data_IF_525699394719
#
_entry.id   IF_525699394719
#
_cell.length_a   1.000
_cell.length_b   1.000
_cell.length_c   1.000
_cell.angle_alpha   90.00
_cell.angle_beta   90.00
_cell.angle_gamma   90.00
#
_symmetry.space_group_name_H-M   'P 1'
#
loop_
_entity.id
_entity.type
_entity.pdbx_description
1 polymer ?
#
# COMPACT_ATOMS: atom_id res chain seq x y z
N UNK A 1 5.69 -8.13 23.74
CA UNK A 1 4.83 -7.06 24.18
C UNK A 1 5.19 -6.35 23.16
N UNK A 2 6.13 -5.44 23.04
CA UNK A 2 6.47 -4.58 21.82
C UNK A 2 6.22 -4.59 20.61
N UNK A 3 6.57 -6.21 19.90
CA UNK A 3 6.16 -6.27 18.56
C UNK A 3 4.95 -6.46 17.86
N UNK A 4 3.70 -6.90 19.12
CA UNK A 4 2.31 -6.78 18.86
C UNK A 4 1.58 -5.90 18.53
N UNK A 5 1.92 -4.75 19.56
CA UNK A 5 1.24 -3.53 19.58
C UNK A 5 1.52 -2.62 18.63
N UNK A 6 3.08 -2.94 17.98
CA UNK A 6 3.25 -2.19 16.83
C UNK A 6 2.81 -2.44 15.60
N UNK A 7 2.68 -4.00 15.56
CA UNK A 7 1.88 -4.50 14.68
C UNK A 7 0.51 -4.37 14.44
N UNK A 8 -0.23 -4.04 14.97
CA UNK A 8 -1.47 -3.85 15.41
C UNK A 8 -1.65 -2.31 15.01
N UNK A 9 -0.97 -1.44 15.74
CA UNK A 9 -0.88 -0.50 15.18
C UNK A 9 -0.66 0.20 13.66
N UNK A 10 0.34 -0.45 12.98
CA UNK A 10 0.75 -0.49 11.80
C UNK A 10 -0.59 -0.99 10.38
N UNK A 11 -1.22 -1.98 11.45
CA UNK A 11 -2.65 -2.89 11.28
C UNK A 11 -3.82 -1.36 10.64
N UNK A 12 -3.84 -1.14 11.50
CA UNK A 12 -4.90 -0.04 11.65
C UNK A 12 -4.69 1.06 11.00
N UNK A 13 -3.65 1.66 10.70
CA UNK A 13 -2.64 2.67 10.59
C UNK A 13 -3.19 2.45 8.48
N UNK A 14 -2.76 1.31 8.57
CA UNK A 14 -3.00 0.85 6.54
C UNK A 14 -4.19 0.95 6.12
N UNK A 15 -4.72 0.09 7.27
CA UNK A 15 -6.60 -0.18 7.15
C UNK A 15 -6.99 1.00 6.98
N UNK A 16 -7.10 2.06 8.30
CA UNK A 16 -7.78 3.40 7.86
C UNK A 16 -7.68 4.40 6.34
N UNK A 17 -6.41 4.67 6.77
CA UNK A 17 -5.97 5.41 4.83
C UNK A 17 -6.67 4.09 4.29
N UNK A 18 -6.40 3.20 3.88
CA UNK A 18 -6.92 2.58 2.67
C UNK A 18 -8.77 2.88 2.51
N UNK A 19 -9.19 2.54 4.04
CA UNK A 19 -10.52 3.05 3.80
C UNK A 19 -11.13 4.54 3.75
N UNK A 20 -10.33 5.02 4.02
CA UNK A 20 -10.54 6.40 4.00
C UNK A 20 -9.92 6.85 2.51
N UNK A 21 -9.43 6.62 2.00
CA UNK A 21 -8.96 6.22 0.04
C UNK A 21 -10.36 6.34 -0.06
N UNK A 22 -10.72 5.00 0.00
CA UNK A 22 -12.30 4.28 -0.88
C UNK A 22 -13.59 5.01 -0.37
N UNK A 23 -13.51 5.75 1.03
CA UNK A 23 -14.68 7.00 1.38
C UNK A 23 -14.36 8.33 0.44
N UNK A 24 -13.21 8.51 0.27
CA UNK A 24 -12.63 9.47 -0.48
C UNK A 24 -13.18 9.42 -1.88
N UNK A 25 -13.01 8.38 -2.56
CA UNK A 25 -13.71 8.14 -3.84
C UNK A 25 -14.77 8.03 -4.54
N UNK A 26 -15.68 8.09 -3.32
CA UNK A 26 -17.04 8.67 -3.18
C UNK A 26 -17.42 10.06 -2.70
N UNK A 27 -16.44 11.22 -2.67
CA UNK A 27 -16.31 12.21 -2.22
C UNK A 27 -17.24 11.91 -0.66
N UNK A 28 -16.92 10.92 0.12
CA UNK A 28 -17.63 10.88 1.20
C UNK A 28 -16.88 11.26 2.47
N UNK A 29 -16.68 12.13 3.39
CA UNK A 29 -15.91 12.58 4.31
C UNK A 29 -16.25 11.86 5.79
N UNK A 30 -16.84 10.57 5.66
CA UNK A 30 -17.50 10.04 6.63
C UNK A 30 -16.98 8.45 6.33
N UNK A 31 -16.14 8.01 6.86
CA UNK A 31 -15.42 6.71 6.75
C UNK A 31 -16.64 5.50 7.50
N UNK A 32 -16.78 5.19 7.14
CA UNK A 32 -18.02 3.46 7.70
C UNK A 32 -17.24 1.96 7.62
N UNK A 33 -18.28 1.04 7.90
CA UNK A 33 -17.39 0.04 7.86
C UNK A 33 -17.62 -1.06 6.38
N UNK A 34 -18.28 -0.46 5.62
CA UNK A 34 -18.14 -0.47 4.54
C UNK A 34 -16.79 -0.38 3.73
N UNK A 35 -16.59 1.39 3.93
CA UNK A 35 -14.67 1.36 3.60
C UNK A 35 -14.17 0.21 4.24
N UNK A 36 -14.57 -0.02 5.09
CA UNK A 36 -13.42 -0.55 6.00
C UNK A 36 -13.12 -1.92 5.34
N UNK A 37 -14.40 -2.30 5.19
CA UNK A 37 -14.23 -4.06 4.30
C UNK A 37 -14.04 -3.61 3.38
N UNK A 38 -13.56 -3.04 2.03
CA UNK A 38 -13.14 -2.69 1.21
C UNK A 38 -11.54 -2.90 1.29
N UNK A 39 -11.62 -2.12 2.79
CA UNK A 39 -9.80 -2.07 2.88
C UNK A 39 -9.37 -3.11 3.45
N UNK A 40 -9.76 -4.00 3.93
CA UNK A 40 -9.51 -5.28 4.23
C UNK A 40 -9.77 -6.29 2.80
N UNK A 41 -10.75 -6.21 1.87
CA UNK A 41 -10.30 -6.83 0.32
C UNK A 41 -9.16 -6.39 -0.31
N UNK A 42 -8.98 -5.26 0.02
CA UNK A 42 -7.33 -4.67 -0.92
C UNK A 42 -6.31 -4.84 0.68
N UNK A 43 -6.31 -5.56 1.46
CA UNK A 43 -5.49 -5.69 2.16
C UNK A 43 -4.80 -7.33 1.73
N UNK A 44 -2.93 -7.16 2.00
CA UNK A 44 -2.39 -8.26 2.16
C UNK A 44 -2.17 -8.93 3.38
N UNK A 45 -2.91 -8.64 3.99
CA UNK A 45 -3.24 -9.40 5.18
C UNK A 45 -3.87 -10.83 5.56
N UNK A 46 -3.77 -11.34 6.21
CA UNK A 46 -4.82 -12.89 5.96
C UNK A 46 -6.57 -12.75 5.99
N UNK A 47 -7.02 -11.74 6.38
CA UNK A 47 -8.13 -11.16 6.00
C UNK A 47 -8.50 -11.00 4.92
N UNK A 48 -7.53 -10.19 4.26
CA UNK A 48 -7.74 -9.67 3.08
C UNK A 48 -7.63 -11.39 1.74
N UNK A 49 -6.74 -12.20 2.56
CA UNK A 49 -6.36 -13.41 1.27
C UNK A 49 -7.24 -14.24 1.77
N UNK A 50 -7.95 -14.36 2.96
CA UNK A 50 -9.12 -15.56 2.97
C UNK A 50 -9.98 -14.73 1.97
N UNK A 51 -10.44 -13.46 2.50
CA UNK A 51 -11.80 -12.99 1.24
C UNK A 51 -11.50 -13.21 -0.14
N UNK A 52 -10.53 -12.75 -0.92
CA UNK A 52 -9.82 -13.53 -2.05
C UNK A 52 -9.91 -14.46 -2.39
N UNK A 53 -9.62 -15.56 -1.47
CA UNK A 53 -9.26 -16.76 -1.58
C UNK A 53 -10.65 -17.60 -1.35
N UNK A 54 -12.22 -17.23 -1.18
CA UNK A 54 -13.41 -17.10 -1.41
C UNK A 54 -13.83 -16.43 -2.80
N UNK A 55 -12.69 -15.54 -3.35
CA UNK A 55 -13.31 -15.30 -4.97
C UNK A 55 -13.99 -13.84 -4.42
N UNK A 56 -14.04 -13.15 -3.16
CA UNK A 56 -14.23 -11.61 -3.16
C UNK A 56 -13.17 -11.14 -4.28
N UNK A 57 -13.36 -10.56 -5.08
CA UNK A 57 -12.25 -9.42 -5.56
C UNK A 57 -13.01 -7.93 -5.22
N UNK A 58 -11.79 -7.04 -5.59
CA UNK A 58 -12.17 -5.93 -4.68
C UNK A 58 -13.07 -5.28 -5.89
N UNK A 59 -13.23 -5.39 -7.49
CA UNK A 59 -14.44 -4.99 -7.98
C UNK A 59 -15.74 -5.58 -7.39
N UNK A 60 -15.57 -6.91 -7.43
CA UNK A 60 -17.52 -7.23 -6.95
C UNK A 60 -16.90 -6.81 -5.38
N UNK A 61 -16.34 -6.42 -4.90
CA UNK A 61 -17.13 -6.03 -3.29
C UNK A 61 -17.52 -5.04 -2.88
N UNK A 62 -16.52 -4.04 -4.07
CA UNK A 62 -17.67 -2.89 -4.42
C UNK A 62 -18.80 -2.72 -4.72
N UNK A 63 -19.03 -3.30 -5.77
CA UNK A 63 -20.52 -3.46 -6.96
C UNK A 63 -21.69 -3.79 -5.59
N UNK A 64 -21.30 -4.78 -4.86
CA UNK A 64 -22.04 -5.43 -3.85
C UNK A 64 -22.22 -4.76 -2.58
N UNK A 65 -21.38 -3.42 -2.24
CA UNK A 65 -21.70 -2.74 -1.54
C UNK A 65 -22.26 -1.56 -1.95
N UNK A 66 -22.34 -1.32 -3.13
CA UNK A 66 -22.95 -0.28 -3.85
C UNK A 66 -24.66 -0.72 -4.08
N UNK A 67 -24.85 -1.95 -4.20
CA UNK A 67 -25.60 -2.89 -4.59
C UNK A 67 -26.62 -2.35 -3.08
N UNK A 68 -26.11 -3.12 -2.22
CA UNK A 68 -26.28 -2.95 -1.01
C UNK A 68 -27.34 -1.94 -0.15
N UNK A 69 -26.24 -0.97 -0.50
CA UNK A 69 -26.79 0.69 -0.14
C UNK A 69 -27.83 1.11 -1.05
N UNK A 70 -28.29 0.53 -2.37
CA UNK A 70 -29.14 1.48 -3.52
C UNK A 70 -30.47 0.45 -3.26
N UNK A 71 -30.53 -0.65 -2.59
CA UNK A 71 -31.85 -1.58 -2.23
C UNK A 71 -32.30 -0.82 -1.02
N UNK A 72 -31.09 -0.94 0.07
CA UNK A 72 -31.70 -0.11 1.41
C UNK A 72 -32.13 1.75 1.04
N UNK A 73 -31.89 2.16 0.53
CA UNK A 73 -32.02 3.07 -0.17
C UNK A 73 -33.92 3.33 -0.78
N UNK A 74 -34.04 1.84 -1.53
CA UNK A 74 -35.21 1.61 -2.66
C UNK A 74 -36.08 1.34 -1.43
N UNK A 75 -35.61 0.52 -0.21
CA UNK A 75 -36.96 0.37 0.66
C UNK A 75 -37.20 1.55 1.87
N UNK A 76 -36.66 2.60 1.24
CA UNK A 76 -36.73 3.44 2.05
C UNK A 76 -38.10 4.76 1.03
N UNK A 77 -38.12 4.34 0.32
CA UNK A 77 -39.15 5.09 -1.22
C UNK A 77 -37.93 5.95 -1.73
N UNK A 78 -36.51 6.11 -1.60
CA UNK A 78 -35.66 7.08 -1.95
C UNK A 78 -35.01 6.35 -3.07
N UNK A 79 -35.83 6.90 -4.27
CA UNK A 79 -34.79 6.63 -5.48
C UNK A 79 -33.74 7.82 -5.80
N UNK A 80 -32.51 6.95 -5.52
CA UNK A 80 -30.84 7.62 -5.32
C UNK A 80 -30.52 7.32 -6.71
N UNK A 81 -30.40 8.13 -7.47
CA UNK A 81 -28.82 8.10 -8.22
C UNK A 81 -27.60 7.46 -7.33
N UNK A 82 -27.25 6.55 -7.90
CA UNK A 82 -25.91 5.72 -7.47
C UNK A 82 -24.86 6.72 -8.11
N UNK A 83 -24.29 7.34 -6.46
CA UNK A 83 -23.10 7.92 -6.33
C UNK A 83 -21.92 7.71 -7.50
N UNK A 84 -21.44 8.27 -8.46
CA UNK A 84 -20.46 8.06 -9.17
C UNK A 84 -19.05 7.97 -8.66
N UNK A 85 -18.47 6.77 -8.68
CA UNK A 85 -17.11 7.19 -8.05
C UNK A 85 -16.44 7.58 -8.69
N UNK A 86 -15.08 8.64 -8.14
CA UNK A 86 -13.88 9.77 -8.48
C UNK A 86 -12.98 9.23 -8.87
N UNK A 87 -11.98 10.00 -9.06
CA UNK A 87 -10.66 9.70 -8.41
C UNK A 87 -10.11 9.31 -6.96
N UNK A 88 -9.20 8.80 -6.35
CA UNK A 88 -8.92 8.92 -4.32
C UNK A 88 -8.47 10.30 -4.35
N UNK A 89 -9.14 11.15 -3.77
CA UNK A 89 -8.40 12.35 -3.38
C UNK A 89 -7.99 12.62 -1.94
N UNK A 90 -7.85 11.63 -0.93
CA UNK A 90 -8.02 11.33 0.09
C UNK A 90 -7.07 12.49 0.82
N UNK A 91 -5.51 12.22 0.08
CA UNK A 91 -4.57 13.13 0.34
C UNK A 91 -4.81 14.63 -0.20
N UNK A 92 -5.46 14.84 -0.91
CA UNK A 92 -6.00 16.13 -1.24
C UNK A 92 -6.39 17.03 -0.38
N UNK A 93 -7.48 16.38 0.52
CA UNK A 93 -8.38 17.35 1.55
C UNK A 93 -8.45 16.83 2.41
N UNK A 94 -9.14 17.43 3.20
CA UNK A 94 -8.96 17.22 4.83
C UNK A 94 -10.57 16.72 5.28
N UNK A 95 -10.72 16.74 6.92
CA UNK A 95 -11.76 16.10 7.97
C UNK A 95 -12.58 14.88 7.37
N UNK A 96 -11.61 13.72 7.41
CA UNK A 96 -12.17 12.65 7.08
C UNK A 96 -12.57 11.67 8.72
N UNK A 97 -13.31 11.67 8.50
CA UNK A 97 -14.17 11.02 10.40
C UNK A 97 -14.31 9.75 9.94
N UNK A 98 -14.31 9.07 11.41
CA UNK A 98 -14.84 7.84 11.16
C UNK A 98 -16.41 8.05 11.79
N UNK A 99 -17.61 7.16 11.40
CA UNK A 99 -18.81 6.84 11.99
C UNK A 99 -18.72 6.31 13.55
N UNK A 100 -19.55 6.68 14.23
CA UNK A 100 -19.77 6.32 15.31
C UNK A 100 -19.82 4.33 15.08
N UNK A 101 -19.88 4.20 14.29
CA UNK A 101 -20.37 2.69 14.88
C UNK A 101 -19.42 1.82 13.69
N UNK A 102 -18.38 2.42 12.60
CA UNK A 102 -16.88 2.53 12.20
C UNK A 102 -15.82 2.24 13.83
N UNK A 103 -15.81 3.08 14.31
CA UNK A 103 -15.16 3.73 15.74
C UNK A 103 -15.68 2.21 16.84
N UNK A 104 -16.99 2.56 16.92
CA UNK A 104 -17.45 1.29 17.85
C UNK A 104 -16.54 -0.44 17.60
N UNK A 105 -16.79 -0.82 16.70
CA UNK A 105 -15.76 -1.89 15.62
C UNK A 105 -14.59 -1.31 15.96
N UNK A 106 -13.85 -0.34 15.52
CA UNK A 106 -12.51 -0.34 15.54
C UNK A 106 -11.74 -0.26 17.20
N UNK A 107 -13.08 0.16 17.66
CA UNK A 107 -12.41 0.43 19.52
C UNK A 107 -12.73 -1.06 20.15
N UNK A 108 -13.40 -2.17 19.76
CA UNK A 108 -13.76 -3.18 20.41
C UNK A 108 -12.60 -4.29 20.09
N UNK A 109 -12.25 -3.80 18.43
CA UNK A 109 -10.60 -4.67 18.49
C UNK A 109 -9.42 -4.38 18.88
N UNK A 110 -9.58 -2.89 19.20
CA UNK A 110 -8.46 -2.14 19.59
C UNK A 110 -8.39 -2.84 21.47
N UNK A 111 -9.01 -3.14 21.85
CA UNK A 111 -9.33 -3.60 23.40
C UNK A 111 -8.26 -4.49 23.87
N UNK A 112 -7.85 -4.62 25.24
CA UNK A 112 -6.37 -5.19 25.39
C UNK A 112 -6.60 -7.00 25.26
N UNK A 113 -7.73 -7.22 24.75
CA UNK A 113 -8.13 -8.93 24.56
C UNK A 113 -8.17 -9.01 23.33
N UNK A 114 -8.12 -8.34 22.26
CA UNK A 114 -7.73 -8.42 20.83
C UNK A 114 -6.51 -8.33 20.46
N UNK A 115 -5.80 -9.20 19.59
CA UNK A 115 -4.28 -8.52 18.02
C UNK A 115 -4.23 -7.97 18.11
N UNK A 116 -5.47 -6.97 17.28
CA UNK A 116 -5.66 -5.93 16.80
C UNK A 116 -5.43 -6.40 15.23
N UNK A 117 -5.56 -7.53 14.46
CA UNK A 117 -5.01 -7.57 13.69
C UNK A 117 -6.29 -7.98 12.47
N UNK A 118 -5.76 -7.52 10.99
CA UNK A 118 -6.97 -7.81 10.14
C UNK A 118 -7.53 -8.53 10.02
N UNK A 119 -7.29 -10.09 10.53
CA UNK A 119 -8.52 -10.72 10.68
C UNK A 119 -9.80 -10.93 12.12
N UNK A 120 -9.25 -10.39 12.98
CA UNK A 120 -10.09 -9.86 14.29
C UNK A 120 -11.10 -8.59 13.41
N UNK A 121 -10.74 -7.75 12.72
CA UNK A 121 -11.16 -6.17 12.44
C UNK A 121 -12.88 -6.73 11.54
N UNK A 122 -12.06 -8.11 10.69
CA UNK A 122 -13.23 -8.53 9.35
C UNK A 122 -14.13 -9.27 10.53
N UNK A 123 -13.54 -10.34 11.32
CA UNK A 123 -14.91 -11.05 12.47
C UNK A 123 -15.55 -9.82 13.37
N UNK A 124 -15.10 -8.97 13.54
CA UNK A 124 -15.73 -8.15 14.19
C UNK A 124 -16.63 -7.32 13.37
N UNK A 125 -16.87 -6.90 11.93
CA UNK A 125 -17.22 -6.13 11.07
C UNK A 125 -18.14 -7.34 10.44
N UNK A 126 -18.06 -8.95 10.69
CA UNK A 126 -19.12 -9.97 10.83
C UNK A 126 -20.26 -9.81 11.81
N UNK A 127 -19.43 -9.72 12.98
CA UNK A 127 -20.40 -9.86 13.96
C UNK A 127 -21.10 -8.35 14.49
N UNK A 128 -21.12 -6.96 13.41
CA UNK A 128 -21.71 -5.85 13.36
C UNK A 128 -23.31 -6.00 13.31
N UNK A 129 -24.13 -5.53 14.69
CA UNK A 129 -25.16 -5.86 14.63
C UNK A 129 -26.62 -5.37 13.70
N UNK A 130 -25.79 -4.53 12.64
CA UNK A 130 -26.44 -3.97 11.99
C UNK A 130 -26.43 -5.29 10.81
N UNK A 131 -25.86 -6.32 10.44
CA UNK A 131 -26.08 -7.20 9.15
C UNK A 131 -25.70 -7.09 7.98
N UNK A 132 -24.77 -5.23 8.14
CA UNK A 132 -24.38 -4.91 6.59
C UNK A 132 -23.82 -5.46 5.77
N UNK A 133 -22.41 -6.09 6.88
CA UNK A 133 -21.56 -7.02 5.86
C UNK A 133 -21.92 -8.51 5.95
N UNK A 134 -22.54 -8.74 6.49
CA UNK A 134 -23.10 -10.09 6.21
C UNK A 134 -24.07 -10.31 5.06
N UNK A 135 -25.01 -9.25 4.71
CA UNK A 135 -25.48 -9.30 3.53
C UNK A 135 -24.54 -8.98 2.19
N UNK A 136 -23.40 -8.08 2.54
CA UNK A 136 -23.01 -7.67 1.78
C UNK A 136 -21.84 -9.13 1.22
N UNK A 137 -21.45 -10.06 1.97
CA UNK A 137 -21.01 -11.34 1.17
C UNK A 137 -22.07 -12.36 1.08
N UNK A 138 -23.41 -12.21 1.58
CA UNK A 138 -23.87 -13.11 0.85
C UNK A 138 -24.33 -12.42 -0.92
N UNK A 139 -24.42 -11.09 -1.20
CA UNK A 139 -24.38 -11.24 -2.73
C UNK A 139 -23.39 -10.94 -3.07
N UNK A 140 -22.14 -11.63 -2.68
CA UNK A 140 -20.60 -11.92 -2.94
C UNK A 140 -20.75 -13.86 -3.19
N UNK A 141 -21.64 -14.15 -2.86
CA UNK A 141 -22.21 -15.54 -2.61
C UNK A 141 -21.31 -16.10 -1.76
N UNK A 142 -20.83 -15.77 -0.40
CA UNK A 142 -19.88 -15.72 0.29
C UNK A 142 -20.58 -15.91 1.97
N UNK A 143 -20.78 -17.06 2.00
CA UNK A 143 -21.32 -17.03 3.86
C UNK A 143 -20.27 -16.40 5.03
N UNK A 144 -20.73 -15.80 5.73
CA UNK A 144 -20.19 -15.16 7.09
C UNK A 144 -19.64 -16.58 8.20
N UNK A 145 -20.03 -17.72 7.58
CA UNK A 145 -19.69 -18.80 8.62
C UNK A 145 -18.43 -18.87 7.94
N UNK A 146 -18.24 -19.25 6.51
CA UNK A 146 -17.10 -19.99 6.10
C UNK A 146 -15.61 -18.90 5.99
N UNK A 147 -16.00 -17.78 6.18
CA UNK A 147 -15.45 -16.78 6.00
C UNK A 147 -14.87 -16.72 7.72
N UNK A 148 -15.30 -17.10 8.98
CA UNK A 148 -14.88 -17.50 9.98
C UNK A 148 -13.88 -18.83 10.19
N UNK A 149 -14.74 -19.74 9.23
CA UNK A 149 -13.88 -20.75 9.30
C UNK A 149 -12.59 -20.87 9.10
N UNK A 150 -12.32 -20.13 7.69
CA UNK A 150 -11.06 -20.14 6.92
C UNK A 150 -10.15 -19.01 7.46
N UNK A 151 -10.31 -18.24 7.95
CA UNK A 151 -9.85 -17.38 9.08
C UNK A 151 -9.07 -18.03 10.37
N UNK A 152 -10.04 -18.95 11.08
CA UNK A 152 -9.67 -19.89 11.74
C UNK A 152 -8.64 -21.00 11.79
N UNK A 153 -9.03 -21.33 10.62
CA UNK A 153 -7.68 -22.40 9.66
C UNK A 153 -6.41 -21.34 9.57
N UNK A 154 -6.36 -20.58 8.78
CA UNK A 154 -5.41 -19.55 9.03
C UNK A 154 -4.61 -19.26 9.90
N UNK A 155 -5.35 -18.66 11.47
CA UNK A 155 -4.74 -18.68 12.73
C UNK A 155 -3.81 -19.85 12.75
N UNK A 156 -4.17 -21.08 12.55
CA UNK A 156 -3.79 -22.58 13.18
C UNK A 156 -2.81 -22.60 11.96
N UNK A 157 -2.15 -22.25 10.86
CA UNK A 157 -0.91 -22.41 10.52
C UNK A 157 -0.29 -21.37 10.59
N UNK A 158 1.14 -21.36 11.35
CA UNK A 158 2.21 -21.15 11.46
C UNK A 158 2.36 -19.89 10.52
N UNK A 159 2.32 -18.75 11.05
CA UNK A 159 2.85 -17.78 9.84
C UNK A 159 4.55 -18.08 9.65
N UNK A 160 4.64 -18.35 8.93
CA UNK A 160 6.33 -19.16 8.19
C UNK A 160 6.56 -17.80 7.46
N UNK A 161 5.36 -16.52 7.99
CA UNK A 161 5.46 -15.37 6.72
C UNK A 161 6.27 -14.12 7.44
N UNK A 162 6.51 -14.71 8.81
CA UNK A 162 6.97 -13.65 10.00
C UNK A 162 8.45 -12.99 9.55
N UNK A 163 9.25 -14.02 9.30
CA UNK A 163 10.77 -13.65 8.74
C UNK A 163 11.68 -14.62 7.77
N UNK A 164 10.83 -14.46 6.66
CA UNK A 164 11.64 -15.01 4.99
C UNK A 164 12.83 -14.00 5.13
N UNK A 165 13.61 -13.93 6.70
CA UNK A 165 14.69 -13.29 6.06
C UNK A 165 16.11 -14.09 5.75
N UNK A 166 15.67 -14.32 4.18
CA UNK A 166 17.22 -15.28 3.35
C UNK A 166 16.63 -16.12 2.47
N UNK A 167 16.37 -15.09 1.30
CA UNK A 167 17.22 -15.58 -0.10
C UNK A 167 17.35 -14.74 -1.12
N UNK A 168 19.28 -14.43 -1.80
CA UNK A 168 20.12 -15.20 -1.25
C UNK A 168 21.47 -14.23 -1.33
N UNK A 169 22.88 -14.63 -1.08
CA UNK A 169 23.64 -14.35 -0.88
C UNK A 169 24.10 -12.38 -1.92
N UNK A 170 23.26 -11.93 -2.16
CA UNK A 170 23.69 -10.59 -2.87
C UNK A 170 24.46 -9.63 -1.82
N UNK A 171 25.91 -9.20 -2.25
CA UNK A 171 27.26 -9.08 -1.05
C UNK A 171 26.36 -7.93 -0.26
N UNK A 172 25.78 -8.86 1.00
CA UNK A 172 25.43 -8.05 2.67
C UNK A 172 26.48 -6.34 2.57
N UNK A 173 26.30 -5.53 2.59
CA UNK A 173 27.24 -4.41 3.12
C UNK A 173 26.58 -3.99 4.44
N UNK A 174 28.18 -4.76 5.42
CA UNK A 174 27.53 -4.65 6.78
C UNK A 174 26.93 -3.14 7.07
N UNK A 175 26.91 -1.98 6.06
CA UNK A 175 26.31 -0.93 6.81
C UNK A 175 25.29 -0.13 6.38
N UNK A 176 24.30 -0.94 5.45
CA UNK A 176 23.17 -0.58 4.65
C UNK A 176 22.09 -0.98 5.29
N UNK A 177 20.68 0.21 5.50
CA UNK A 177 19.39 -0.10 6.65
C UNK A 177 18.87 -0.80 5.89
N UNK A 178 18.05 -2.09 6.09
CA UNK A 178 17.20 -2.38 5.13
C UNK A 178 15.96 -2.68 5.47
N UNK A 179 14.72 -2.67 5.08
CA UNK A 179 13.22 -2.41 5.26
C UNK A 179 12.68 -3.26 4.21
N UNK A 180 11.51 -4.53 4.12
CA UNK A 180 10.25 -4.87 3.47
C UNK A 180 9.16 -4.69 4.18
N UNK A 181 8.10 -4.70 3.18
CA UNK A 181 6.83 -4.45 3.24
C UNK A 181 6.58 -5.29 2.33
N UNK A 182 5.39 -6.05 2.36
CA UNK A 182 4.40 -6.88 1.52
C UNK A 182 2.90 -5.93 1.76
N UNK A 183 2.63 -5.58 0.27
CA UNK A 183 1.18 -5.80 0.11
C UNK A 183 0.42 -6.00 -0.85
N UNK A 184 -0.79 -5.56 -1.48
CA UNK A 184 -1.92 -6.27 -2.64
C UNK A 184 -1.61 -5.56 -3.51
N UNK A 185 -1.82 -5.37 -4.72
CA UNK A 185 -2.29 -4.70 -6.39
C UNK A 185 -3.15 -5.09 -6.73
N UNK A 186 -4.38 -4.49 -6.62
CA UNK A 186 -5.47 -5.87 -7.65
C UNK A 186 -5.75 -5.56 -9.07
N UNK A 187 -4.20 -5.91 -9.32
CA UNK A 187 -4.08 -5.91 -10.54
C UNK A 187 -3.12 -7.47 -11.49
N UNK A 188 -2.87 -7.61 -12.38
CA UNK A 188 -2.15 -8.98 -12.80
C UNK A 188 -0.92 -8.62 -12.89
N UNK A 189 0.02 -9.71 -12.73
CA UNK A 189 1.61 -8.96 -12.22
C UNK A 189 2.31 -8.16 -13.63
N UNK A 190 1.38 -8.73 -14.94
CA UNK A 190 2.26 -8.05 -15.96
C UNK A 190 1.43 -6.38 -16.16
N UNK A 191 0.36 -6.17 -15.12
CA UNK A 191 -0.12 -4.94 -15.73
C UNK A 191 0.83 -4.19 -14.46
N UNK A 192 0.87 -4.73 -13.13
CA UNK A 192 2.06 -4.08 -12.34
C UNK A 192 3.68 -3.77 -13.29
N UNK A 193 3.83 -4.44 -13.74
CA UNK A 193 5.28 -4.57 -14.31
C UNK A 193 5.34 -3.35 -15.50
N UNK A 194 4.02 -3.14 -16.04
CA UNK A 194 3.99 -2.28 -16.89
C UNK A 194 4.03 -0.50 -16.37
N UNK A 195 3.57 -0.66 -15.61
CA UNK A 195 3.28 0.48 -14.41
C UNK A 195 4.59 0.75 -13.55
N UNK A 196 5.32 -0.40 -13.84
CA UNK A 196 6.85 -0.29 -12.93
C UNK A 196 7.94 -0.06 -13.67
N UNK A 197 8.04 -0.61 -14.78
CA UNK A 197 8.80 -0.49 -15.98
C UNK A 197 9.16 0.84 -16.94
N UNK A 198 7.35 1.58 -16.87
CA UNK A 198 7.58 3.02 -17.43
C UNK A 198 7.89 4.48 -16.51
N UNK A 199 9.17 4.83 -16.79
CA UNK A 199 9.76 5.74 -16.10
C UNK A 199 9.05 7.49 -15.98
N UNK A 200 8.36 7.28 -16.91
CA UNK A 200 7.16 8.56 -16.82
C UNK A 200 6.31 8.54 -15.62
N UNK A 201 5.78 7.45 -15.91
CA UNK A 201 5.06 6.90 -14.82
C UNK A 201 5.28 6.39 -13.23
N UNK A 202 6.31 6.74 -12.85
CA UNK A 202 6.96 6.71 -11.64
C UNK A 202 6.24 7.73 -10.74
N UNK A 203 6.11 8.88 -11.25
CA UNK A 203 5.37 10.25 -10.27
C UNK A 203 4.21 9.79 -9.44
N UNK A 204 3.65 8.92 -10.31
CA UNK A 204 2.01 8.32 -10.04
C UNK A 204 2.27 7.58 -8.71
N UNK A 205 3.45 6.79 -8.39
CA UNK A 205 3.34 5.93 -7.28
C UNK A 205 4.97 6.08 -6.37
N UNK A 206 5.91 6.62 -6.68
CA UNK A 206 6.73 7.50 -5.98
C UNK A 206 6.64 8.91 -6.07
N UNK A 207 5.96 9.27 -4.28
CA UNK A 207 6.16 10.41 -3.74
C UNK A 207 6.95 11.06 -3.65
N UNK A 208 8.04 11.11 -3.51
CA UNK A 208 9.03 11.68 -3.99
C UNK A 208 9.78 12.74 -5.32
N UNK A 209 9.25 11.67 -5.93
CA UNK A 209 8.84 12.74 -7.62
C UNK A 209 7.51 13.44 -7.90
N UNK A 210 8.33 14.68 -8.40
CA UNK A 210 6.85 15.28 -9.05
C UNK A 210 6.76 15.00 -10.53
N UNK A 211 7.98 14.82 -11.04
CA UNK A 211 7.90 14.41 -12.52
C UNK A 211 9.39 13.98 -13.03
N UNK A 212 9.23 13.47 -14.06
CA UNK A 212 10.45 12.75 -14.71
C UNK A 212 10.74 13.34 -15.87
N UNK A 213 11.90 13.75 -16.36
CA UNK A 213 12.53 14.08 -17.88
C UNK A 213 12.90 13.15 -18.78
N UNK A 214 11.87 12.51 -19.30
CA UNK A 214 12.05 11.51 -20.58
C UNK A 214 12.88 12.00 -21.43
N UNK A 215 13.52 12.94 -21.62
CA UNK A 215 15.01 13.29 -22.70
C UNK A 215 16.51 13.35 -21.76
N UNK A 216 16.20 12.73 -20.31
CA UNK A 216 17.32 12.59 -19.77
C UNK A 216 18.04 11.49 -19.52
N UNK A 217 17.09 10.70 -20.33
CA UNK A 217 17.53 9.08 -19.82
C UNK A 217 19.28 9.20 -20.96
N UNK A 218 20.14 7.78 -19.67
CA UNK A 218 21.54 8.13 -19.97
C UNK A 218 22.06 6.62 -19.65
N UNK A 219 22.54 6.03 -21.05
CA UNK A 219 22.60 5.88 -22.44
C UNK A 219 21.35 6.26 -23.38
N UNK A 220 20.98 6.97 -24.40
CA UNK A 220 20.26 7.43 -24.90
C UNK A 220 19.84 6.14 -25.78
N UNK A 221 18.48 5.76 -25.93
CA UNK A 221 17.96 4.59 -25.89
C UNK A 221 18.29 4.72 -27.68
N UNK A 222 18.73 3.56 -28.51
CA UNK A 222 18.97 3.29 -29.57
C UNK A 222 17.20 2.86 -30.07
N UNK A 223 16.92 3.51 -31.07
CA UNK A 223 15.16 2.89 -31.44
C UNK A 223 15.04 1.89 -31.33
N UNK A 224 13.81 1.73 -30.66
CA UNK A 224 13.19 0.29 -30.30
C UNK A 224 13.77 -0.29 -29.28
N UNK A 225 15.33 -0.06 -28.63
CA UNK A 225 15.68 -0.62 -27.83
C UNK A 225 14.86 -0.62 -25.98
N UNK A 226 14.50 -2.64 -25.80
CA UNK A 226 14.21 -1.98 -24.66
C UNK A 226 15.03 -1.83 -23.55
N UNK A 227 14.10 -1.42 -21.79
CA UNK A 227 14.72 -0.87 -20.97
C UNK A 227 16.21 -1.68 -20.39
N UNK A 228 17.26 -1.07 -20.41
CA UNK A 228 18.57 -1.72 -20.21
C UNK A 228 18.88 -1.46 -18.48
N UNK A 229 19.13 -2.71 -18.29
CA UNK A 229 19.99 -2.38 -16.74
C UNK A 229 21.41 -1.49 -16.69
N UNK A 230 21.45 -0.35 -15.83
CA UNK A 230 21.93 1.06 -16.12
C UNK A 230 21.44 2.07 -16.77
N UNK A 231 20.27 2.40 -17.28
CA UNK A 231 19.54 3.10 -17.68
C UNK A 231 19.60 3.93 -16.69
N UNK A 232 20.11 5.48 -16.76
CA UNK A 232 19.70 6.45 -15.79
C UNK A 232 18.69 7.80 -16.45
N UNK A 233 17.65 8.17 -15.42
CA UNK A 233 16.92 9.20 -15.89
C UNK A 233 17.05 10.15 -14.43
N UNK A 234 16.24 11.35 -14.84
CA UNK A 234 16.16 12.16 -14.25
C UNK A 234 15.26 13.07 -13.85
N UNK A 235 14.92 13.30 -12.21
CA UNK A 235 13.63 13.83 -12.21
C UNK A 235 13.64 14.85 -11.09
N UNK A 236 12.48 15.72 -11.07
CA UNK A 236 11.76 16.62 -10.10
C UNK A 236 11.44 16.10 -8.92
N UNK A 237 12.36 16.79 -7.55
CA UNK A 237 11.62 16.51 -6.50
C UNK A 237 10.18 17.50 -6.25
N UNK A 238 9.31 16.39 -5.38
CA UNK A 238 8.11 17.27 -5.09
C UNK A 238 8.46 18.45 -4.34
N UNK A 239 7.83 19.39 -4.46
CA UNK A 239 8.02 20.67 -3.89
C UNK A 239 6.75 21.60 -3.28
N UNK A 240 5.52 20.77 -3.43
CA UNK A 240 4.42 21.05 -3.16
C UNK A 240 3.66 19.49 -2.18
N UNK A 241 2.88 19.60 -1.44
CA UNK A 241 2.22 18.49 -0.97
C UNK A 241 1.00 18.39 -1.68
N UNK A 242 0.43 16.81 -1.60
CA UNK A 242 -0.92 16.89 -2.34
C UNK A 242 -2.42 17.63 -2.06
N UNK A 243 -2.37 18.28 -0.90
CA UNK A 243 -3.18 19.52 -0.72
C UNK A 243 -2.56 20.65 -0.99
N UNK A 244 -1.68 21.00 -1.98
CA UNK A 244 -1.47 22.50 -2.51
C UNK A 244 -0.55 22.88 -1.09
N UNK A 245 0.14 22.26 -0.25
CA UNK A 245 0.86 23.10 0.92
C UNK A 245 2.14 23.07 0.09
N UNK A 246 3.02 24.03 0.35
CA UNK A 246 4.37 24.01 -0.18
C UNK A 246 5.20 23.05 0.78
N UNK A 247 6.22 22.43 0.07
CA UNK A 247 7.15 21.60 0.94
C UNK A 247 8.35 22.34 1.26
N UNK A 248 8.64 22.44 2.51
CA UNK A 248 10.07 23.35 3.11
C UNK A 248 11.42 21.69 2.12
N UNK A 249 11.28 21.92 1.47
CA UNK A 249 12.68 20.74 0.22
C UNK A 249 13.99 21.68 0.45
N UNK A 250 14.59 21.05 0.39
CA UNK A 250 16.07 21.97 0.86
C UNK A 250 16.30 21.49 -1.09
N UNK A 251 16.77 22.47 -1.76
CA UNK A 251 17.06 23.19 -3.37
C UNK A 251 17.93 21.91 -3.60
N UNK A 252 19.09 21.37 -2.97
CA UNK A 252 20.40 20.24 -3.25
C UNK A 252 19.55 18.85 -3.85
N UNK A 253 18.00 18.84 -2.69
CA UNK A 253 17.33 17.70 -2.75
C UNK A 253 16.57 17.53 -3.82
N UNK A 254 16.17 18.72 -5.03
CA UNK A 254 15.25 18.85 -5.97
C UNK A 254 15.39 17.51 -7.42
N UNK A 255 16.75 17.82 -7.95
CA UNK A 255 17.02 16.69 -8.34
C UNK A 255 17.26 15.67 -8.03
N UNK A 256 16.97 14.97 -8.58
CA UNK A 256 17.04 13.44 -8.06
C UNK A 256 16.88 12.49 -9.42
N UNK A 257 17.93 11.40 -9.51
CA UNK A 257 18.27 10.54 -10.74
C UNK A 257 18.10 9.08 -10.66
N UNK A 258 17.40 8.80 -10.98
CA UNK A 258 16.93 7.05 -11.08
C UNK A 258 17.46 6.49 -11.69
N UNK A 259 18.32 5.27 -11.73
CA UNK A 259 19.33 4.14 -12.35
C UNK A 259 18.16 3.08 -12.32
N UNK A 260 17.97 2.04 -13.14
CA UNK A 260 17.47 0.83 -13.13
C UNK A 260 18.69 0.18 -13.28
N UNK A 261 18.16 -1.14 -11.83
CA UNK A 261 19.47 -1.77 -11.75
C UNK A 261 19.36 -3.11 -12.11
N UNK A 262 18.33 -3.83 -12.09
CA UNK A 262 17.85 -4.97 -12.50
C UNK A 262 16.30 -4.93 -12.84
N UNK A 263 16.34 -5.51 -14.25
CA UNK A 263 14.65 -5.67 -14.85
C UNK A 263 14.68 -7.54 -15.05
N UNK A 264 14.00 -8.11 -14.15
CA UNK A 264 13.24 -9.57 -14.89
C UNK A 264 12.11 -9.59 -14.99
N UNK A 265 11.66 -9.28 -16.10
CA UNK A 265 10.05 -9.61 -16.28
C UNK A 265 9.26 -10.92 -16.12
N UNK A 266 8.65 -10.83 -15.13
CA UNK A 266 7.62 -9.67 -14.77
C UNK A 266 7.56 -9.95 -13.10
N UNK A 267 8.81 -10.36 -12.96
CA UNK A 267 8.58 -11.48 -11.76
C UNK A 267 9.57 -9.93 -10.20
N UNK A 268 10.81 -9.06 -11.06
CA UNK A 268 11.91 -8.34 -10.07
C UNK A 268 11.93 -7.35 -11.05
N UNK A 269 11.74 -6.19 -10.59
CA UNK A 269 12.63 -4.82 -10.69
C UNK A 269 13.46 -4.17 -9.79
N UNK A 270 14.47 -3.39 -9.72
CA UNK A 270 15.25 -2.70 -9.25
C UNK A 270 15.34 -1.38 -9.38
N UNK A 271 15.00 -0.35 -8.40
CA UNK A 271 15.73 1.13 -9.29
C UNK A 271 16.71 1.62 -7.82
N UNK A 272 17.26 2.41 -8.50
CA UNK A 272 18.86 3.63 -7.57
C UNK A 272 18.00 4.79 -7.95
N UNK A 273 17.50 5.14 -6.76
CA UNK A 273 17.73 6.82 -6.34
C UNK A 273 18.59 7.56 -5.94
N UNK A 274 19.14 8.53 -6.50
CA UNK A 274 20.49 9.41 -5.95
C UNK A 274 20.15 11.18 -5.91
N UNK A 275 20.71 11.23 -5.12
CA UNK A 275 20.75 13.12 -5.45
C UNK A 275 22.19 13.81 -5.80
N UNK A 276 22.08 14.12 -7.26
CA UNK A 276 23.15 14.35 -7.77
C UNK A 276 23.83 15.65 -7.08
N UNK A 277 22.90 16.90 -6.65
CA UNK A 277 23.37 18.02 -6.06
C UNK A 277 23.24 18.08 -4.73
N UNK A 278 22.95 17.12 -3.89
CA UNK A 278 23.89 16.78 -2.36
C UNK A 278 24.10 15.06 -2.23
N UNK A 279 25.56 15.03 -2.80
CA UNK A 279 26.42 14.11 -2.63
C UNK A 279 26.59 13.31 -1.31
N UNK A 280 26.52 14.07 -0.47
CA UNK A 280 26.13 13.67 1.30
C UNK A 280 24.99 13.08 1.40
N UNK A 281 24.11 12.94 0.46
CA UNK A 281 22.46 12.21 0.99
C UNK A 281 22.97 10.60 0.86
N UNK A 282 21.96 10.04 1.42
CA UNK A 282 21.79 8.87 1.52
C UNK A 282 21.25 8.25 -0.05
N UNK A 283 22.03 7.04 -0.81
CA UNK A 283 21.55 6.92 -1.81
C UNK A 283 20.08 5.48 -1.67
N UNK A 284 19.18 5.55 -2.16
CA UNK A 284 18.43 4.17 -1.77
C UNK A 284 18.34 3.44 -2.63
N UNK A 285 18.31 2.46 -2.37
CA UNK A 285 17.94 1.41 -3.55
C UNK A 285 16.19 0.43 -3.08
N UNK A 286 15.28 0.49 -3.99
CA UNK A 286 14.13 -0.23 -4.05
C UNK A 286 14.34 -1.21 -4.64
N UNK A 287 13.48 -2.66 -4.03
CA UNK A 287 13.81 -3.40 -5.27
C UNK A 287 12.02 -4.39 -5.03
N UNK A 288 11.21 -4.49 -6.35
CA UNK A 288 10.24 -4.69 -5.89
C UNK A 288 9.66 -6.13 -6.36
N UNK A 289 9.41 -6.89 -5.87
CA UNK A 289 8.99 -8.47 -6.38
C UNK A 289 7.73 -8.51 -6.36
N UNK A 290 7.35 -8.87 -7.43
CA UNK A 290 5.86 -9.58 -7.81
C UNK A 290 5.91 -11.13 -7.57
N UNK A 291 4.60 -11.19 -7.35
CA UNK A 291 4.03 -12.93 -7.04
C UNK A 291 2.50 -13.24 -7.50
N UNK A 292 2.38 -13.87 -8.02
CA UNK A 292 0.84 -13.98 -8.32
C UNK A 292 -0.14 -14.41 -6.95
N UNK A 293 -0.94 -13.30 -7.23
CA UNK A 293 -2.08 -13.80 -5.96
C UNK A 293 -3.49 -14.29 -6.62
N UNK A 294 -4.37 -14.64 -5.60
CA UNK A 294 -5.54 -14.87 -5.55
C UNK A 294 -6.52 -13.06 -6.20
N UNK A 295 -6.96 -12.93 -7.05
CA UNK A 295 -7.25 -11.81 -7.34
C UNK A 295 -6.34 -10.51 -7.77
N UNK A 296 -4.82 -10.61 -7.70
CA UNK A 296 -4.11 -9.70 -8.01
C UNK A 296 -2.67 -10.34 -7.93
N UNK A 297 -1.72 -9.14 -7.30
CA UNK A 297 -0.45 -9.23 -7.13
C UNK A 297 -0.05 -9.10 -6.20
N UNK A 298 0.79 -10.35 -5.13
CA UNK A 298 1.39 -9.43 -3.90
C UNK A 298 2.89 -9.07 -4.13
N UNK A 299 3.03 -7.87 -4.43
CA UNK A 299 3.92 -6.59 -4.29
C UNK A 299 4.97 -6.84 -2.73
N UNK A 300 5.96 -7.26 -2.86
CA UNK A 300 6.38 -7.29 -1.87
C UNK A 300 7.80 -5.57 -2.50
N UNK A 301 7.93 -4.95 -1.43
CA UNK A 301 8.55 -3.49 -1.46
C UNK A 301 9.93 -3.91 -0.62
N UNK A 302 11.41 -3.94 -1.03
CA UNK A 302 12.81 -3.93 -0.26
C UNK A 302 13.24 -2.55 -0.33
N UNK A 303 13.53 -2.08 0.65
CA UNK A 303 14.31 -0.85 0.84
C UNK A 303 15.33 -0.08 1.39
N UNK A 304 16.64 -0.54 0.93
CA UNK A 304 17.73 -0.29 1.63
C UNK A 304 18.39 0.98 1.46
N UNK A 305 18.63 1.85 2.46
CA UNK A 305 19.24 3.28 2.50
C UNK A 305 21.32 2.85 2.31
N UNK A 306 22.00 3.09 1.42
CA UNK A 306 23.33 2.86 1.51
C UNK A 306 24.12 4.14 1.47
N UNK A 307 24.35 4.37 2.94
CA UNK A 307 24.79 5.34 3.76
C UNK A 307 25.97 5.62 2.85
N UNK A 308 26.72 7.00 2.59
CA UNK A 308 28.01 6.93 1.77
C UNK A 308 28.93 7.49 2.65
N UNK A 309 28.40 7.90 4.48
CA UNK A 309 29.62 8.19 5.18
C UNK A 309 29.48 7.69 6.71
N UNK A 310 31.08 7.31 7.18
CA UNK A 310 30.92 6.72 8.26
C UNK A 310 30.88 7.67 9.31
N UNK A 311 29.24 8.10 9.96
CA UNK A 311 28.93 8.46 11.20
C UNK A 311 29.39 7.38 12.04
N UNK A 312 30.47 7.12 12.80
CA UNK A 312 30.87 6.77 13.81
C UNK A 312 30.44 7.16 14.89
N UNK A 313 29.59 7.63 15.33
CA UNK A 313 28.90 8.28 16.58
C UNK A 313 27.68 7.46 17.47
N UNK A 314 27.86 6.93 18.46
CA UNK A 314 27.25 6.44 19.58
C UNK A 314 24.99 6.87 19.22
N UNK A 315 25.60 8.06 18.70
CA UNK A 315 24.32 8.76 18.66
C UNK A 315 23.55 7.88 17.00
N UNK A 316 24.03 7.49 16.04
CA UNK A 316 23.82 6.73 15.39
C UNK A 316 23.33 5.05 15.69
N UNK A 317 23.20 4.46 16.52
CA UNK A 317 22.86 3.28 17.01
C UNK A 317 21.39 4.06 18.20
N UNK A 318 21.32 5.01 18.49
CA UNK A 318 20.26 5.65 18.96
C UNK A 318 19.10 5.59 18.33
N UNK A 319 19.51 6.52 16.79
CA UNK A 319 18.38 6.92 16.11
C UNK A 319 17.84 5.42 14.95
N UNK A 320 18.47 4.25 15.17
CA UNK A 320 18.14 3.28 14.72
C UNK A 320 16.97 2.86 14.74
N UNK A 321 15.56 2.76 15.47
CA UNK A 321 14.82 2.59 15.84
C UNK A 321 13.83 3.72 14.94
N UNK A 322 13.93 4.80 15.17
CA UNK A 322 13.56 6.23 14.18
C UNK A 322 13.75 5.40 12.54
N UNK A 323 14.92 5.76 11.93
CA UNK A 323 15.33 4.93 10.79
C UNK A 323 14.40 3.79 10.31
N UNK A 324 14.41 2.94 10.91
CA UNK A 324 13.42 1.84 10.53
C UNK A 324 11.85 1.79 10.28
N UNK A 325 11.81 2.90 11.40
CA UNK A 325 10.48 3.51 11.14
C UNK A 325 10.11 4.27 10.22
N UNK A 326 11.21 5.24 9.60
CA UNK A 326 10.65 5.83 8.27
C UNK A 326 11.18 5.34 6.72
N UNK A 327 12.09 4.06 6.83
CA UNK A 327 12.06 3.07 6.08
C UNK A 327 10.74 2.15 5.98
N UNK A 328 10.20 1.76 7.11
CA UNK A 328 9.34 1.38 6.90
C UNK A 328 7.58 2.14 6.64
N UNK A 329 7.89 3.23 6.92
CA UNK A 329 6.77 4.29 6.55
C UNK A 329 7.13 4.92 5.16
N UNK A 330 8.44 4.60 4.44
CA UNK A 330 7.98 4.70 3.06
C UNK A 330 8.47 3.42 2.17
N UNK A 331 8.65 2.42 2.37
CA UNK A 331 8.42 1.49 1.88
C UNK A 331 6.14 1.01 1.78
N UNK A 332 5.71 1.24 3.15
CA UNK A 332 4.03 1.25 2.69
C UNK A 332 4.01 2.53 2.31
N UNK A 333 4.53 3.66 2.17
CA UNK A 333 3.64 4.75 0.72
C UNK A 333 4.11 4.10 -0.82
N UNK A 334 5.37 3.64 -0.91
CA UNK A 334 5.47 2.86 -2.41
C UNK A 334 4.34 2.01 -2.49
N UNK A 335 3.67 1.00 -1.67
CA UNK A 335 3.51 0.18 -2.21
C UNK A 335 2.06 0.31 -2.02
N UNK A 336 1.46 1.13 -1.02
CA UNK A 336 0.50 2.23 -1.16
C UNK A 336 0.10 3.10 -2.33
N UNK A 337 1.31 3.35 -3.43
CA UNK A 337 1.01 4.28 -3.76
C UNK A 337 0.67 3.50 -5.57
N UNK A 338 1.33 2.46 -5.80
CA UNK A 338 1.51 1.13 -6.62
C UNK A 338 -0.38 0.46 -6.52
N UNK A 339 -0.73 0.17 -5.56
CA UNK A 339 -2.14 -0.09 -5.06
C UNK A 339 -3.11 1.03 -5.68
N UNK A 340 -2.91 2.19 -5.47
CA UNK A 340 -3.77 3.41 -5.46
C UNK A 340 -3.73 3.29 -6.90
N UNK A 341 -2.95 3.48 -7.82
CA UNK A 341 -3.17 3.39 -9.42
C UNK A 341 -4.42 2.36 -10.06
N UNK A 342 -3.97 0.99 -9.31
CA UNK A 342 -4.41 0.16 -9.70
C UNK A 342 -6.27 -0.17 -9.30
N UNK A 343 -6.41 1.13 -7.95
CA UNK A 343 -7.63 1.11 -7.56
C UNK A 343 -8.37 2.30 -7.50
N UNK A 344 -7.91 3.16 -8.24
CA UNK A 344 -8.52 4.78 -8.71
C UNK A 344 -9.32 4.40 -10.29
N UNK A 345 -8.87 2.95 -11.11
CA UNK A 345 -9.25 3.10 -12.16
C UNK A 345 -10.88 2.35 -11.98
#
# INVERSE_FOLDING_TARGET
MMGRLSSAAATMHTLSMTAMEEASRLGARDTDIDHLFIALVASEQTAGQVLRGLGVTLAAARQAVADQHAEHLLGLGIDGAAQQPGPIVFNETSGYEWTRRASDVLNHVSAKTSDGSASAVLAALIGEPSGFIADVLARLDVEPRDVRERLEEAARIPDFGGEHAGVGPGARTPRALTRAVTGFVPASPNAVWALLTDPERMPEWEEMLESVDPASITPSPGSGAALAAGATWEGCGRTHAPDGKPLRARPSLNRISFELIEACEPTRIAWRLSFPDEPSANTRLLELELEHAAGGTTLRARITWERRRERRTLQGWALRPVSRMLLWLQATKIVGGISRVFRSA
#
